data_IF_060452399440
#
_entry.id   IF_060452399440
#
_cell.length_a   1.000
_cell.length_b   1.000
_cell.length_c   1.000
_cell.angle_alpha   90.00
_cell.angle_beta   90.00
_cell.angle_gamma   90.00
#
_symmetry.space_group_name_H-M   'P 1'
#
loop_
_entity.id
_entity.type
_entity.pdbx_description
1 polymer ?
#
# COMPACT_ATOMS: atom_id res chain seq x y z
N UNK A 1 -44.59 52.53 -1.26
CA UNK A 1 -44.84 51.30 -0.50
C UNK A 1 -43.55 50.33 -2.05
N UNK A 2 -42.49 50.14 -1.68
CA UNK A 2 -41.73 49.08 -2.68
C UNK A 2 -41.28 47.86 -2.32
N UNK A 3 -41.74 46.79 -2.50
CA UNK A 3 -41.21 45.70 -1.98
C UNK A 3 -39.84 44.77 -2.95
N UNK A 4 -38.87 45.06 -2.82
CA UNK A 4 -37.90 44.65 -3.20
C UNK A 4 -37.74 42.80 -2.62
N UNK A 5 -37.85 42.13 -4.08
CA UNK A 5 -37.47 41.18 -3.97
C UNK A 5 -36.17 40.68 -3.96
N UNK A 6 -35.10 40.20 -2.71
CA UNK A 6 -33.82 39.78 -2.72
C UNK A 6 -33.98 38.30 -3.64
N UNK A 7 -33.71 37.87 -4.70
CA UNK A 7 -33.37 36.50 -4.93
C UNK A 7 -32.33 36.20 -4.67
N UNK A 8 -32.13 35.39 -3.28
CA UNK A 8 -31.07 34.54 -3.24
C UNK A 8 -30.56 33.35 -4.25
N UNK A 9 -29.67 33.51 -5.27
CA UNK A 9 -29.30 32.75 -5.82
C UNK A 9 -28.48 31.51 -4.90
N UNK A 10 -28.46 30.90 -4.71
CA UNK A 10 -27.85 29.13 -3.65
C UNK A 10 -26.86 28.58 -5.07
N UNK A 11 -25.84 28.89 -5.18
CA UNK A 11 -24.83 28.55 -6.01
C UNK A 11 -24.17 27.33 -5.04
N UNK A 12 -25.00 26.15 -5.56
CA UNK A 12 -24.69 25.00 -4.59
C UNK A 12 -23.38 23.96 -5.80
N UNK A 13 -22.33 24.68 -4.86
CA UNK A 13 -20.71 24.10 -5.18
C UNK A 13 -21.16 22.27 -5.12
N UNK A 14 -20.92 21.81 -6.12
CA UNK A 14 -20.62 20.27 -5.78
C UNK A 14 -19.19 20.33 -5.43
N UNK A 15 -18.88 20.54 -4.24
CA UNK A 15 -17.48 20.36 -3.19
C UNK A 15 -17.26 18.46 -3.68
N UNK A 16 -16.26 18.49 -5.16
CA UNK A 16 -16.03 16.91 -4.79
C UNK A 16 -15.36 16.76 -3.96
N UNK A 17 -15.53 15.75 -3.17
CA UNK A 17 -14.93 15.37 -1.85
C UNK A 17 -13.61 14.25 -2.48
N UNK A 18 -12.67 15.41 -3.05
CA UNK A 18 -11.10 14.47 -3.11
C UNK A 18 -10.75 13.88 -2.44
N UNK A 19 -11.12 12.43 -2.07
CA UNK A 19 -10.10 12.26 -0.80
C UNK A 19 -8.90 12.62 -0.71
N UNK A 20 -8.26 13.36 0.36
CA UNK A 20 -6.82 13.81 0.52
C UNK A 20 -5.96 12.62 -0.09
N UNK A 21 -5.17 12.60 -0.55
CA UNK A 21 -3.54 12.02 -0.88
C UNK A 21 -3.30 11.49 0.30
N UNK A 22 -3.49 10.20 0.55
CA UNK A 22 -2.25 9.07 1.61
C UNK A 22 -1.06 10.03 2.01
N UNK A 23 -0.78 10.88 2.88
CA UNK A 23 0.19 11.03 4.04
C UNK A 23 1.53 10.76 3.52
N UNK A 24 2.58 11.34 3.06
CA UNK A 24 3.48 10.72 2.74
C UNK A 24 4.64 9.08 3.71
N UNK A 25 4.73 8.25 2.97
CA UNK A 25 5.23 7.41 4.37
C UNK A 25 6.62 7.61 4.61
N UNK A 26 6.41 7.03 6.78
CA UNK A 26 7.69 7.64 7.50
C UNK A 26 9.00 6.74 6.50
N UNK A 27 9.84 8.15 6.65
CA UNK A 27 10.59 7.45 6.30
C UNK A 27 11.29 5.97 6.72
N UNK A 28 10.84 5.08 7.92
CA UNK A 28 11.33 4.16 8.61
C UNK A 28 10.48 2.82 7.65
N UNK A 29 9.98 2.77 6.79
CA UNK A 29 9.23 1.85 6.11
C UNK A 29 9.91 1.79 4.94
N UNK A 30 10.84 2.39 4.77
CA UNK A 30 11.94 2.15 3.46
C UNK A 30 13.19 1.40 4.04
N UNK A 31 13.21 0.80 5.36
CA UNK A 31 14.38 -0.06 5.59
C UNK A 31 15.81 0.26 5.66
N UNK A 32 15.97 1.31 5.51
CA UNK A 32 17.83 1.95 5.85
C UNK A 32 17.58 3.25 4.88
N UNK A 33 18.81 4.28 5.75
CA UNK A 33 19.33 5.24 5.40
C UNK A 33 20.41 4.80 4.18
N UNK A 34 19.97 4.67 2.81
CA UNK A 34 20.54 5.24 2.00
C UNK A 34 20.65 6.87 1.40
N UNK A 35 21.06 7.42 1.59
CA UNK A 35 21.34 8.75 0.88
C UNK A 35 21.58 8.67 -0.62
N UNK A 36 20.29 9.02 -1.25
CA UNK A 36 20.45 9.06 -2.98
C UNK A 36 19.27 8.28 -3.54
N UNK A 37 19.32 7.07 -2.89
CA UNK A 37 17.59 6.82 -3.72
C UNK A 37 16.48 7.47 -3.56
N UNK A 38 15.89 7.72 -4.71
CA UNK A 38 14.36 7.86 -4.41
C UNK A 38 13.76 6.22 -4.71
N UNK A 39 14.17 5.83 -3.47
CA UNK A 39 13.63 4.65 -3.24
C UNK A 39 11.88 4.70 -3.46
N UNK A 40 11.57 4.16 -3.93
CA UNK A 40 9.68 3.60 -3.81
C UNK A 40 9.74 3.48 -2.66
N UNK A 41 8.62 3.79 -1.85
CA UNK A 41 8.64 3.27 -0.33
C UNK A 41 7.60 2.20 -0.71
N UNK A 42 6.87 2.18 -1.14
CA UNK A 42 5.74 1.12 -1.66
C UNK A 42 6.56 -0.27 -2.06
N UNK A 43 7.41 -0.14 -3.18
CA UNK A 43 8.14 -0.85 -3.72
C UNK A 43 9.27 -1.83 -2.51
N UNK A 44 9.78 -0.69 -1.76
CA UNK A 44 10.90 -0.88 -0.47
C UNK A 44 9.66 -1.93 0.59
N UNK A 45 8.37 -1.22 1.07
CA UNK A 45 7.61 -2.04 2.15
C UNK A 45 6.86 -3.39 0.97
N UNK A 46 6.81 -3.74 -0.18
CA UNK A 46 6.65 -4.98 -0.62
C UNK A 46 7.60 -6.03 -0.46
N UNK A 47 9.27 -5.96 -0.87
CA UNK A 47 9.88 -6.39 -0.82
C UNK A 47 10.17 -6.71 1.39
N UNK A 48 10.49 -5.79 1.52
CA UNK A 48 11.14 -5.91 3.38
C UNK A 48 9.76 -6.80 3.79
N UNK A 49 8.25 -6.49 3.88
CA UNK A 49 7.23 -7.60 4.25
C UNK A 49 7.77 -9.05 3.53
N UNK A 50 8.08 -9.28 2.60
CA UNK A 50 8.49 -10.43 2.14
C UNK A 50 8.98 -11.06 2.38
N UNK A 51 10.29 -10.36 2.80
CA UNK A 51 11.20 -11.25 3.53
C UNK A 51 10.97 -10.91 5.28
N UNK A 52 10.55 -10.56 5.67
CA UNK A 52 10.08 -10.29 7.13
C UNK A 52 9.22 -11.83 7.14
N UNK A 53 8.43 -11.78 6.35
CA UNK A 53 7.41 -13.20 6.53
C UNK A 53 7.68 -14.15 5.66
N UNK A 54 9.19 -14.72 5.05
CA UNK A 54 9.41 -15.76 4.34
C UNK A 54 9.00 -16.74 5.13
N UNK A 55 9.24 -17.31 6.43
CA UNK A 55 9.19 -18.88 7.26
C UNK A 55 7.97 -19.00 7.84
N UNK A 56 6.79 -17.77 7.55
CA UNK A 56 5.54 -17.00 8.12
C UNK A 56 5.72 -16.69 9.56
N UNK A 57 6.53 -16.72 10.00
CA UNK A 57 6.97 -15.92 11.47
C UNK A 57 8.14 -16.25 11.93
N UNK A 58 8.84 -17.46 11.68
CA UNK A 58 10.03 -18.29 12.40
C UNK A 58 11.07 -17.25 12.89
N UNK A 59 11.25 -16.39 11.73
CA UNK A 59 12.32 -15.31 12.10
C UNK A 59 12.30 -13.78 12.44
N UNK A 60 11.06 -13.80 13.08
CA UNK A 60 9.98 -12.74 14.13
C UNK A 60 10.23 -13.08 14.93
N UNK A 61 10.05 -14.27 15.85
CA UNK A 61 9.91 -15.13 17.18
C UNK A 61 11.17 -14.27 18.07
N UNK A 62 10.35 -14.08 18.90
CA UNK A 62 11.40 -13.10 20.01
C UNK A 62 12.17 -11.41 19.83
N UNK A 63 11.73 -11.06 18.70
CA UNK A 63 11.97 -9.63 18.05
C UNK A 63 10.79 -8.77 17.87
N UNK A 64 10.30 -8.43 18.76
CA UNK A 64 9.15 -7.26 18.96
C UNK A 64 9.38 -6.16 17.73
N UNK A 65 10.59 -5.85 17.88
CA UNK A 65 11.26 -4.74 16.95
C UNK A 65 10.59 -4.94 15.43
N UNK A 66 10.72 -5.95 14.96
CA UNK A 66 10.82 -6.81 13.58
C UNK A 66 9.55 -7.30 13.02
N UNK A 67 8.59 -7.60 14.13
CA UNK A 67 7.05 -7.69 14.26
C UNK A 67 6.60 -6.35 14.03
N UNK A 68 6.57 -5.30 14.79
CA UNK A 68 6.25 -3.83 15.27
C UNK A 68 6.43 -3.64 13.22
N UNK A 69 7.81 -3.64 13.08
CA UNK A 69 8.12 -2.64 11.82
C UNK A 69 7.11 -3.57 10.39
N UNK A 70 7.37 -4.75 10.55
CA UNK A 70 6.39 -5.40 9.50
C UNK A 70 5.11 -5.54 9.60
N UNK A 71 4.51 -5.53 10.42
CA UNK A 71 3.06 -4.76 10.73
C UNK A 71 2.81 -4.12 10.02
N UNK A 72 3.69 -2.84 10.26
CA UNK A 72 2.83 -1.22 9.69
C UNK A 72 3.40 -1.33 8.62
N UNK A 73 4.53 -1.78 7.77
CA UNK A 73 4.68 -2.57 6.56
C UNK A 73 3.34 -2.58 6.00
N UNK A 74 2.58 -3.98 6.41
CA UNK A 74 1.37 -4.48 6.03
C UNK A 74 -0.03 -3.44 5.97
N UNK A 75 0.51 -2.79 7.33
CA UNK A 75 -0.61 -1.08 7.27
C UNK A 75 -0.75 -0.28 6.17
N UNK A 76 0.86 -0.04 5.76
CA UNK A 76 0.81 0.96 4.97
C UNK A 76 0.54 0.01 3.73
N UNK A 77 0.75 -1.15 3.19
CA UNK A 77 0.55 -1.72 1.86
C UNK A 77 -0.56 -1.76 1.44
N UNK A 78 -1.78 -1.61 2.38
CA UNK A 78 -3.12 -1.85 2.38
C UNK A 78 -3.78 -0.72 2.15
N UNK A 79 -3.36 0.85 2.56
CA UNK A 79 -3.12 2.08 2.52
C UNK A 79 -3.21 2.63 0.89
N UNK A 80 -1.60 2.19 0.82
CA UNK A 80 -0.78 2.72 -0.34
C UNK A 80 -1.19 2.45 -1.88
N UNK A 81 -1.19 1.12 -1.86
CA UNK A 81 -1.64 0.43 -3.32
C UNK A 81 -2.93 0.63 -3.97
N UNK A 82 -3.91 1.03 -3.00
CA UNK A 82 -5.44 1.30 -3.56
C UNK A 82 -5.27 2.60 -3.91
N UNK A 83 -4.55 3.45 -3.89
CA UNK A 83 -4.55 5.14 -4.13
C UNK A 83 -3.28 5.63 -4.89
N UNK A 84 -2.61 4.10 -5.40
CA UNK A 84 -1.35 4.48 -5.75
C UNK A 84 -1.25 4.62 -7.61
N UNK A 85 -1.04 5.22 -8.61
CA UNK A 85 -1.57 5.01 -9.79
C UNK A 85 -0.47 4.39 -10.34
N UNK A 86 0.97 4.47 -9.85
CA UNK A 86 2.19 3.64 -10.16
C UNK A 86 2.02 1.87 -10.13
N UNK A 87 0.92 2.00 -9.04
CA UNK A 87 0.68 0.40 -8.97
C UNK A 87 -0.55 -0.49 -9.60
N UNK A 88 -1.32 0.79 -9.98
CA UNK A 88 -2.82 0.33 -10.65
C UNK A 88 -2.90 -0.99 -11.97
N UNK A 89 -1.67 -1.69 -12.17
CA UNK A 89 -1.73 -2.71 -12.37
C UNK A 89 -1.28 -3.76 -11.21
N UNK A 90 -1.22 -3.96 -10.09
CA UNK A 90 -1.33 -4.84 -9.00
C UNK A 90 -2.85 -5.47 -9.04
N UNK A 91 -2.54 -6.96 -9.33
CA UNK A 91 -3.77 -7.37 -9.50
C UNK A 91 -4.81 -7.57 -7.84
N UNK A 92 -6.02 -7.51 -8.61
CA UNK A 92 -7.26 -7.03 -7.06
C UNK A 92 -7.17 -8.46 -6.26
N UNK A 93 -6.38 -9.73 -6.36
CA UNK A 93 -6.65 -10.63 -5.51
C UNK A 93 -5.44 -10.66 -4.80
N UNK A 94 -4.62 -9.89 -4.91
CA UNK A 94 -3.09 -9.54 -3.98
C UNK A 94 -3.80 -8.63 -3.35
N UNK A 95 -4.58 -7.52 -3.93
CA UNK A 95 -5.08 -6.60 -2.70
C UNK A 95 -5.99 -7.06 -1.28
N UNK A 96 -6.77 -8.06 -1.82
CA UNK A 96 -7.84 -8.81 -0.76
C UNK A 96 -6.73 -9.63 -0.17
N UNK A 97 -5.71 -10.43 -0.77
CA UNK A 97 -4.71 -11.31 0.47
C UNK A 97 -4.21 -10.34 1.30
N UNK A 98 -3.53 -9.24 0.72
CA UNK A 98 -3.02 -8.09 1.73
C UNK A 98 -4.19 -7.85 3.30
N UNK A 99 -5.45 -7.90 2.69
CA UNK A 99 -6.51 -7.01 3.19
C UNK A 99 -6.40 -8.40 4.21
N UNK A 100 -6.85 -9.52 3.90
CA UNK A 100 -6.34 -10.70 4.90
C UNK A 100 -5.50 -11.02 5.64
N UNK A 101 -4.01 -10.79 5.33
CA UNK A 101 -2.74 -10.61 6.08
C UNK A 101 -3.04 -9.32 7.01
N UNK A 102 -3.46 -8.30 6.75
CA UNK A 102 -3.59 -7.37 7.49
C UNK A 102 -4.61 -7.55 9.07
N UNK A 103 -5.58 -8.11 8.71
CA UNK A 103 -6.86 -8.65 9.95
C UNK A 103 -5.96 -10.11 10.47
N UNK A 104 -5.33 -11.17 9.73
CA UNK A 104 -4.37 -11.93 10.63
C UNK A 104 -3.48 -11.28 11.74
N UNK A 105 -2.85 -10.32 11.28
CA UNK A 105 -1.89 -9.28 12.39
C UNK A 105 -2.40 -8.75 13.14
N UNK A 106 -3.72 -8.09 12.94
CA UNK A 106 -4.41 -7.48 13.98
C UNK A 106 -4.31 -8.43 14.74
N UNK A 107 -5.45 -9.88 14.65
CA UNK A 107 -5.84 -9.95 15.63
C UNK A 107 -4.98 -10.60 16.62
N UNK A 108 -3.47 -11.65 15.94
CA UNK A 108 -2.28 -11.92 16.16
C UNK A 108 -1.56 -10.98 17.16
N UNK A 109 -1.45 -9.47 17.19
CA UNK A 109 -1.03 -8.72 17.58
C UNK A 109 -2.03 -7.82 18.70
N UNK A 110 -3.01 -7.99 18.88
CA UNK A 110 -4.23 -7.76 19.81
C UNK A 110 -4.94 -6.10 19.01
N UNK A 111 -4.37 -5.62 18.10
CA UNK A 111 -4.58 -4.54 17.40
C UNK A 111 -6.22 -4.27 17.34
N UNK A 112 -6.89 -3.38 17.79
CA UNK A 112 -8.65 -3.26 17.79
C UNK A 112 -8.55 -3.11 16.09
N UNK A 113 -9.70 -4.08 15.58
CA UNK A 113 -10.09 -3.82 14.17
C UNK A 113 -10.63 -2.52 13.53
N UNK A 114 -11.10 -1.90 14.61
CA UNK A 114 -11.88 -1.21 14.43
C UNK A 114 -10.80 0.65 14.28
N UNK A 115 -9.11 0.63 15.26
CA UNK A 115 -8.25 1.36 14.93
C UNK A 115 -8.22 2.06 14.08
N UNK A 116 -8.10 3.11 13.29
CA UNK A 116 -7.37 3.84 12.16
C UNK A 116 -6.02 3.52 11.81
N UNK A 117 -6.24 3.09 10.69
CA UNK A 117 -4.46 2.50 10.22
C UNK A 117 -3.48 3.62 10.27
N UNK A 118 -3.88 4.31 9.61
CA UNK A 118 -2.72 5.64 9.86
C UNK A 118 -2.14 5.62 11.51
N UNK A 119 -2.95 5.30 12.55
CA UNK A 119 -2.59 5.81 13.79
C UNK A 119 -1.94 4.36 13.98
N UNK A 120 -2.48 3.10 13.87
CA UNK A 120 -2.24 1.84 13.57
C UNK A 120 -0.05 1.88 13.23
N UNK A 121 -0.61 1.98 12.31
CA UNK A 121 0.86 2.36 11.51
C UNK A 121 1.83 2.85 11.61
N UNK A 122 1.60 4.53 12.77
CA UNK A 122 2.29 5.40 13.35
C UNK A 122 2.62 4.98 14.49
N UNK A 123 1.93 4.57 15.13
CA UNK A 123 2.56 3.65 16.52
C UNK A 123 3.06 2.58 16.85
N UNK A 124 3.36 1.62 16.07
CA UNK A 124 3.83 0.49 15.34
C UNK A 124 5.52 1.16 15.09
N UNK A 125 5.73 1.81 14.49
CA UNK A 125 6.84 2.43 13.94
C UNK A 125 7.24 3.23 14.96
N UNK A 126 7.01 3.99 15.56
CA UNK A 126 7.29 4.61 17.19
C UNK A 126 7.54 3.42 18.06
N UNK A 127 7.08 2.60 18.59
CA UNK A 127 7.01 1.62 18.91
C UNK A 127 8.63 0.69 18.78
N UNK A 128 8.49 0.44 17.00
CA UNK A 128 9.72 -0.04 16.40
C UNK A 128 11.28 0.04 17.01
N UNK A 129 10.98 1.80 16.12
CA UNK A 129 12.05 2.90 16.68
C UNK A 129 12.83 2.74 17.99
N UNK A 130 11.37 2.81 18.96
CA UNK A 130 11.83 3.08 20.83
C UNK A 130 12.59 1.62 21.09
N UNK A 131 12.16 0.28 20.24
CA UNK A 131 12.56 -0.73 21.03
C UNK A 131 13.94 -0.77 20.15
N UNK A 132 14.60 -0.65 18.93
CA UNK A 132 15.89 -0.49 18.37
C UNK A 132 16.88 0.38 19.23
N UNK A 133 15.82 1.64 19.79
CA UNK A 133 16.89 2.45 20.56
C UNK A 133 16.76 1.37 22.04
N UNK A 134 17.02 0.98 22.60
CA UNK A 134 16.44 -0.04 23.69
C UNK A 134 15.93 0.77 24.74
N UNK A 135 14.79 1.49 24.48
CA UNK A 135 13.99 2.53 25.00
C UNK A 135 12.56 1.48 25.51
N UNK A 136 12.19 0.56 26.27
CA UNK A 136 11.23 -0.09 26.39
C UNK A 136 10.13 0.31 26.62
N UNK A 137 10.45 1.50 27.80
CA UNK A 137 8.96 2.19 28.20
C UNK A 137 8.58 3.43 26.73
N UNK A 138 9.20 3.67 26.38
CA UNK A 138 8.87 4.61 25.00
C UNK A 138 8.28 3.58 24.45
N UNK A 139 8.33 2.62 23.71
CA UNK A 139 7.66 1.51 23.11
C UNK A 139 6.78 0.91 23.58
N UNK A 140 6.70 0.45 25.01
CA UNK A 140 5.35 0.63 26.03
C UNK A 140 4.00 1.65 25.56
N UNK A 141 4.54 2.63 25.54
CA UNK A 141 3.87 4.53 25.77
C UNK A 141 3.63 4.20 24.75
N UNK A 142 4.10 3.81 23.48
CA UNK A 142 3.25 4.03 21.68
C UNK A 142 2.39 2.85 21.88
N UNK A 143 1.98 2.45 22.53
CA UNK A 143 0.78 1.20 22.30
C UNK A 143 0.24 1.39 23.24
N UNK A 144 -1.12 1.95 22.96
CA UNK A 144 -2.25 2.73 23.96
C UNK A 144 -2.67 1.62 24.15
N UNK A 145 -3.54 0.79 25.32
CA UNK A 145 -4.67 -0.03 25.26
C UNK A 145 -6.07 0.09 24.36
N UNK A 146 -5.97 1.39 24.30
CA UNK A 146 -7.42 1.82 23.39
C UNK A 146 -7.17 1.08 22.32
N UNK A 147 -6.35 1.08 21.63
CA UNK A 147 -5.63 0.58 20.17
C UNK A 147 -4.90 -0.87 19.98
N UNK A 148 -4.46 -1.17 21.44
CA UNK A 148 -4.03 -2.40 21.62
C UNK A 148 -4.03 -3.03 22.76
N UNK A 149 -4.76 -4.44 22.50
CA UNK A 149 -4.98 -5.28 24.02
C UNK A 149 -3.47 -6.13 24.07
N UNK A 150 -3.15 -5.88 25.47
CA UNK A 150 -3.55 -5.53 26.46
C UNK A 150 -3.12 -3.89 26.41
N UNK A 151 -2.02 -3.63 25.54
CA UNK A 151 -1.66 -2.13 25.57
C UNK A 151 -0.04 -2.14 26.14
N UNK A 152 0.71 -1.54 25.94
CA UNK A 152 1.98 -1.12 26.97
C UNK A 152 2.81 -2.18 26.43
N UNK A 153 3.44 -2.47 27.87
CA UNK A 153 5.06 -3.04 28.20
C UNK A 153 4.15 -5.14 27.49
N UNK A 154 2.96 -5.22 28.14
CA UNK A 154 2.03 -6.28 28.14
C UNK A 154 1.83 -6.81 26.04
N UNK A 155 1.65 -5.28 25.41
CA UNK A 155 1.14 -5.71 23.79
C UNK A 155 2.94 -6.15 23.29
N UNK A 156 4.32 -5.53 23.42
CA UNK A 156 5.75 -5.42 23.38
C UNK A 156 6.13 -7.58 23.41
N UNK A 157 5.45 -8.28 24.74
CA UNK A 157 5.89 -9.27 25.07
C UNK A 157 4.68 -10.50 23.67
N UNK A 158 3.71 -9.83 23.90
CA UNK A 158 2.33 -10.52 22.69
C UNK A 158 3.02 -9.87 21.53
N UNK A 159 3.80 -9.56 20.49
CA UNK A 159 4.84 -9.40 19.93
C UNK A 159 6.08 -10.19 19.23
N UNK A 160 6.82 -10.25 20.60
CA UNK A 160 7.58 -11.41 20.72
C UNK A 160 7.44 -12.40 20.34
N UNK A 161 6.14 -13.08 20.69
CA UNK A 161 5.40 -14.30 20.36
C UNK A 161 4.17 -14.18 19.44
N UNK A 162 4.02 -13.87 17.91
CA UNK A 162 2.68 -13.70 17.37
C UNK A 162 2.19 -14.76 16.82
N UNK A 163 3.16 -15.99 17.01
CA UNK A 163 2.49 -17.30 16.82
C UNK A 163 2.00 -17.25 14.78
N UNK A 164 1.97 -18.14 14.25
CA UNK A 164 2.04 -18.31 12.87
C UNK A 164 0.94 -17.91 11.96
N UNK A 165 2.01 -16.99 11.29
CA UNK A 165 0.82 -15.66 10.81
C UNK A 165 0.82 -16.45 8.84
N UNK A 166 0.47 -17.55 8.71
CA UNK A 166 0.37 -17.84 6.87
C UNK A 166 -0.70 -16.79 5.79
N UNK A 167 -1.42 -16.24 6.71
CA UNK A 167 -1.91 -15.16 5.22
C UNK A 167 -1.16 -13.48 5.13
N UNK A 168 -0.43 -13.61 6.16
CA UNK A 168 0.80 -12.93 5.92
C UNK A 168 1.91 -13.11 4.99
N UNK A 169 2.69 -13.80 5.73
CA UNK A 169 3.23 -14.56 4.46
C UNK A 169 2.90 -14.99 2.87
N UNK A 170 1.48 -15.75 2.84
CA UNK A 170 1.07 -16.03 1.77
C UNK A 170 1.23 -14.43 0.49
N UNK A 171 0.47 -13.90 1.70
CA UNK A 171 -0.36 -12.24 0.98
C UNK A 171 0.81 -11.61 0.58
N UNK A 172 2.29 -11.74 0.81
CA UNK A 172 3.53 -10.57 1.14
C UNK A 172 4.28 -11.41 -0.11
N UNK A 173 4.49 -12.76 -0.06
CA UNK A 173 4.98 -13.36 -1.08
C UNK A 173 4.54 -12.86 -2.41
N UNK A 174 2.89 -13.19 -2.45
CA UNK A 174 2.58 -13.06 -3.59
C UNK A 174 2.32 -11.47 -4.25
N UNK A 175 2.33 -10.39 -3.10
CA UNK A 175 2.88 -8.98 -3.90
C UNK A 175 4.28 -8.86 -4.11
N UNK A 176 5.31 -9.43 -3.53
CA UNK A 176 6.55 -9.28 -4.06
C UNK A 176 6.66 -10.15 -5.26
N UNK A 177 5.72 -11.52 -6.07
CA UNK A 177 5.74 -11.74 -7.77
C UNK A 177 5.24 -11.02 -8.32
N UNK A 178 3.75 -10.52 -7.74
CA UNK A 178 3.27 -9.47 -9.09
C UNK A 178 3.84 -8.41 -9.39
N UNK A 179 4.90 -8.11 -8.44
CA UNK A 179 5.81 -6.67 -8.19
C UNK A 179 7.28 -7.13 -9.67
N UNK A 180 7.30 -8.50 -9.44
CA UNK A 180 8.30 -8.74 -10.45
C UNK A 180 8.02 -8.63 -11.70
N UNK A 181 6.71 -9.38 -11.81
CA UNK A 181 5.94 -9.49 -12.79
C UNK A 181 5.65 -8.33 -13.81
N UNK A 182 5.32 -7.25 -12.93
CA UNK A 182 5.19 -5.38 -12.91
C UNK A 182 6.69 -5.01 -13.96
N UNK A 183 7.13 -5.11 -13.07
CA UNK A 183 9.05 -4.62 -13.58
C UNK A 183 9.43 -5.60 -14.95
N UNK A 184 9.04 -6.90 -15.08
CA UNK A 184 9.39 -8.21 -15.88
C UNK A 184 8.72 -7.17 -17.20
N UNK A 185 7.11 -7.37 -17.24
CA UNK A 185 6.51 -6.64 -18.40
C UNK A 185 6.33 -5.21 -18.29
N UNK A 186 7.01 -4.31 -18.18
CA UNK A 186 6.89 -2.95 -17.80
C UNK A 186 5.61 -2.31 -17.45
N UNK A 187 4.98 -2.91 -16.70
CA UNK A 187 3.51 -2.37 -17.01
C UNK A 187 3.36 -1.03 -15.73
N UNK A 188 4.59 -0.99 -15.62
CA UNK A 188 4.36 0.60 -15.01
C UNK A 188 3.96 1.90 -15.94
N UNK A 189 4.36 1.55 -17.15
CA UNK A 189 4.09 3.07 -18.16
C UNK A 189 2.80 2.39 -19.10
N UNK A 190 1.74 1.55 -18.14
CA UNK A 190 0.42 1.65 -19.07
C UNK A 190 -0.97 1.70 -18.56
N UNK A 191 -0.10 2.99 -17.05
CA UNK A 191 -1.74 3.96 -16.77
C UNK A 191 -2.86 2.44 -15.94
N UNK A 192 -3.45 2.82 -15.56
CA UNK A 192 -4.59 2.39 -15.07
C UNK A 192 -5.57 1.90 -16.04
N UNK A 193 -5.86 0.43 -16.45
CA UNK A 193 -6.60 -0.20 -17.35
C UNK A 193 -8.24 0.74 -17.33
N UNK A 194 -8.53 1.25 -17.11
CA UNK A 194 -9.68 2.20 -17.68
C UNK A 194 -9.95 3.27 -18.35
N UNK A 195 -7.85 3.52 -18.90
CA UNK A 195 -7.57 4.56 -19.35
C UNK A 195 -7.54 4.23 -20.90
N UNK A 196 -7.41 2.62 -20.96
CA UNK A 196 -7.31 2.27 -22.29
C UNK A 196 -8.55 2.00 -22.98
N UNK A 197 -9.94 2.62 -22.30
CA UNK A 197 -11.33 2.61 -23.21
C UNK A 197 -11.15 3.63 -23.87
N UNK A 198 -10.34 4.70 -24.23
CA UNK A 198 -10.30 5.60 -24.60
C UNK A 198 -9.24 6.07 -25.96
N UNK A 199 -8.89 4.40 -26.39
CA UNK A 199 -7.92 4.58 -27.28
C UNK A 199 -8.48 3.78 -28.43
N UNK A 200 -9.74 4.67 -29.08
CA UNK A 200 -10.50 4.07 -30.18
C UNK A 200 -9.12 3.86 -31.17
N UNK A 201 -9.12 2.41 -31.89
CA UNK A 201 -8.52 2.15 -32.70
C UNK A 201 -8.83 3.41 -34.21
N UNK A 202 -8.47 4.10 -34.38
CA UNK A 202 -8.29 5.03 -35.13
C UNK A 202 -8.00 4.10 -36.58
N UNK A 203 -8.87 3.79 -37.13
CA UNK A 203 -9.53 3.05 -38.24
C UNK A 203 -9.12 4.73 -39.27
N UNK A 204 -7.92 3.83 -39.84
CA UNK A 204 -7.23 4.76 -40.86
C UNK A 204 -7.79 3.96 -42.26
N UNK A 205 -8.93 4.85 -42.81
CA UNK A 205 -9.12 4.64 -44.16
C UNK A 205 -7.91 5.01 -45.35
N UNK A 206 -7.28 4.63 -46.29
CA UNK A 206 -6.36 5.14 -47.14
C UNK A 206 -5.26 5.08 -47.35
N UNK A 207 -4.76 3.97 -47.76
CA UNK A 207 -3.42 3.48 -48.16
C UNK A 207 -3.85 3.14 -49.86
N UNK A 208 -4.46 4.12 -50.78
CA UNK A 208 -4.25 4.07 -51.89
C UNK A 208 -2.94 3.02 -53.15
N UNK A 209 -3.81 1.82 -53.23
CA UNK A 209 -2.25 0.74 -53.96
C UNK A 209 -2.01 1.88 -54.98
N UNK A 210 -0.69 1.87 -55.58
CA UNK A 210 -0.29 2.25 -56.62
C UNK A 210 -0.37 0.73 -57.65
N UNK A 211 -0.80 1.25 -58.67
CA UNK A 211 -1.01 0.20 -60.00
C UNK A 211 0.17 -0.56 -60.50
N UNK A 212 -0.50 -1.78 -60.62
CA UNK A 212 0.87 -2.52 -61.60
C UNK A 212 0.39 -2.41 -63.15
N UNK A 213 1.29 -1.70 -63.44
CA UNK A 213 1.47 -1.36 -64.78
C UNK A 213 1.87 -2.61 -65.85
N UNK A 214 0.73 -2.88 -66.64
CA UNK A 214 1.37 -3.55 -67.52
C UNK A 214 2.08 -3.03 -68.50
N UNK A 215 3.19 -4.36 -68.76
CA UNK A 215 4.38 -4.48 -69.94
C UNK A 215 3.77 -5.38 -70.29
N UNK A 216 3.60 -5.03 -71.85
CA UNK A 216 3.34 -6.09 -72.96
C UNK A 216 5.26 -5.78 -73.83
N UNK A 217 5.21 -6.69 -74.32
CA UNK A 217 6.01 -6.63 -75.52
C UNK A 217 7.61 -6.91 -75.73
N UNK A 218 7.51 -8.28 -76.38
CA UNK A 218 8.47 -8.75 -77.26
C UNK A 218 9.63 -9.81 -77.03
#
# INVERSE_FOLDING_TARGET
MRRALALLVLLGGCAEMRTPPPPPPPADLAGGNQPGQLADPLRAAILASAVAFADAWVGLADKPEAVARAAAQVEYLNLALTSSDGYAAMPRTTLLSLGLAREELRAALGINEAADPQQVMRALLAAARALRANQPERAAAALPAGMFRPGGAASIRRFAEPGPLPQAAAATNLAQQDLSRMDTNRLWLQGRPQDLVGMEIGNSPGGSAPGMGALSGF
#
